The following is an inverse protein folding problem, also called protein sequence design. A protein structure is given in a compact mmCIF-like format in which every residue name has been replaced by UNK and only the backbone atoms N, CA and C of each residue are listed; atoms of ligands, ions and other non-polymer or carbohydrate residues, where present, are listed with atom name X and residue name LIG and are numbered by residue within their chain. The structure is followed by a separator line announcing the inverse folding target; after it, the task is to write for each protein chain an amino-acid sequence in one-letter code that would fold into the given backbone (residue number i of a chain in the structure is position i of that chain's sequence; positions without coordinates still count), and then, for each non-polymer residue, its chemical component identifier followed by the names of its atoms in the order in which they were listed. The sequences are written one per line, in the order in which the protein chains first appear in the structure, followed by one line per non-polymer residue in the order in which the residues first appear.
data_IF_308259858722
#
_entry.id   IF_308259858722
#
_cell.length_a   1.000
_cell.length_b   1.000
_cell.length_c   1.000
_cell.angle_alpha   90.00
_cell.angle_beta   90.00
_cell.angle_gamma   90.00
#
_symmetry.space_group_name_H-M   'P 1'
#
loop_
_entity.id
_entity.type
_entity.pdbx_description
1 polymer ?
#
# COMPACT_ATOMS: atom_id res chain seq x y z
N UNK A 1 -2.30 -5.47 23.38
CA UNK A 1 -1.68 -4.71 22.54
C UNK A 1 -1.71 -3.08 22.65
N UNK A 2 -0.52 -3.02 23.51
CA UNK A 2 -0.63 -1.42 23.90
C UNK A 2 1.09 -1.21 23.95
N UNK A 3 1.70 -1.72 23.25
CA UNK A 3 3.00 -0.77 22.93
C UNK A 3 2.52 0.75 22.13
N UNK A 4 3.09 1.63 22.94
CA UNK A 4 2.70 2.98 22.42
C UNK A 4 4.40 3.01 21.34
N UNK A 5 3.67 3.40 20.33
CA UNK A 5 4.98 3.59 18.90
C UNK A 5 6.17 4.63 19.55
N UNK A 6 7.27 3.90 19.24
CA UNK A 6 8.69 4.56 19.51
C UNK A 6 9.49 4.67 18.33
N UNK A 7 9.19 5.52 17.90
CA UNK A 7 9.91 6.57 16.44
C UNK A 7 11.63 6.17 16.56
N UNK A 8 12.20 6.07 17.82
CA UNK A 8 13.71 6.24 17.92
C UNK A 8 13.48 4.41 18.00
N UNK A 9 13.34 3.81 18.54
CA UNK A 9 13.42 2.62 18.38
C UNK A 9 12.85 1.70 17.32
N UNK A 10 11.67 2.24 16.88
CA UNK A 10 11.70 1.97 15.10
C UNK A 10 12.87 2.31 13.89
N UNK A 11 13.25 3.35 13.76
CA UNK A 11 14.57 3.90 13.28
C UNK A 11 15.70 3.06 13.36
N UNK A 12 16.42 2.66 14.66
CA UNK A 12 17.18 1.72 15.40
C UNK A 12 17.20 0.35 14.72
N UNK A 13 15.45 -0.51 14.56
CA UNK A 13 15.47 -1.72 14.26
C UNK A 13 15.24 -1.71 12.61
N UNK A 14 15.04 -0.74 12.33
CA UNK A 14 15.25 -0.37 10.68
C UNK A 14 16.44 -0.75 10.13
N UNK A 15 17.72 0.03 10.60
CA UNK A 15 18.84 0.45 10.49
C UNK A 15 19.49 -0.73 10.28
N UNK A 16 19.10 -1.73 11.63
CA UNK A 16 20.09 -2.89 12.35
C UNK A 16 19.43 -3.71 11.59
N UNK A 17 18.33 -4.34 10.63
CA UNK A 17 18.03 -5.19 10.37
C UNK A 17 18.68 -4.91 8.94
N UNK A 18 18.38 -3.81 7.80
CA UNK A 18 18.62 -3.09 6.79
C UNK A 18 20.20 -3.97 6.66
N UNK A 19 20.83 -3.57 7.29
CA UNK A 19 22.03 -3.59 7.42
C UNK A 19 22.28 -5.06 7.31
N UNK A 20 21.99 -5.88 8.16
CA UNK A 20 22.24 -7.39 8.30
C UNK A 20 21.72 -8.02 6.89
N UNK A 21 20.60 -7.36 6.65
CA UNK A 21 20.09 -8.34 5.37
C UNK A 21 20.69 -7.62 3.97
N UNK A 22 21.28 -6.07 3.87
CA UNK A 22 22.55 -6.09 2.86
C UNK A 22 23.11 -7.07 3.18
N UNK A 23 24.18 -7.48 4.34
CA UNK A 23 25.26 -8.26 4.24
C UNK A 23 25.33 -9.26 3.84
N UNK A 24 24.22 -9.78 4.60
CA UNK A 24 24.55 -11.41 4.62
C UNK A 24 22.99 -11.75 3.73
N UNK A 25 22.33 -11.18 2.70
CA UNK A 25 21.36 -11.63 2.24
C UNK A 25 20.88 -10.91 0.91
N UNK A 26 21.88 -9.93 0.55
CA UNK A 26 21.70 -10.08 -0.75
C UNK A 26 20.80 -9.13 -1.33
N UNK A 27 20.20 -7.96 -0.14
CA UNK A 27 19.61 -6.81 -0.15
C UNK A 27 19.57 -5.78 -0.51
N UNK A 28 19.43 -5.31 -1.73
CA UNK A 28 19.65 -4.02 -2.24
C UNK A 28 18.81 -2.72 -1.46
N UNK A 29 19.01 -2.06 -0.55
CA UNK A 29 18.08 -1.11 -0.51
C UNK A 29 17.48 -0.09 -1.66
N UNK A 30 18.25 0.25 -2.67
CA UNK A 30 17.98 1.22 -3.38
C UNK A 30 16.99 0.99 -4.22
N UNK A 31 16.89 -0.72 -4.60
CA UNK A 31 15.56 -1.36 -5.38
C UNK A 31 14.71 -1.71 -4.32
N UNK A 32 14.58 -1.22 -3.52
CA UNK A 32 12.76 -1.14 -2.58
C UNK A 32 12.36 -0.67 -2.86
N UNK A 33 10.73 -1.13 -3.16
CA UNK A 33 9.97 -0.41 -4.03
C UNK A 33 8.31 -1.16 -3.60
N UNK A 34 7.34 0.00 -2.47
CA UNK A 34 6.16 -0.42 -2.78
C UNK A 34 5.64 -0.31 -3.65
N UNK A 35 4.33 -1.83 -3.37
CA UNK A 35 3.75 -2.46 -4.95
C UNK A 35 2.70 -1.96 -4.30
N UNK A 36 2.22 -1.67 -3.95
CA UNK A 36 0.71 -1.57 -3.41
C UNK A 36 -0.08 0.42 -3.34
N UNK A 37 -1.12 0.15 -3.87
CA UNK A 37 -1.90 1.75 -4.55
C UNK A 37 -3.03 2.20 -3.31
N UNK A 38 -2.91 3.71 -3.09
CA UNK A 38 -4.01 4.38 -2.15
C UNK A 38 -4.70 5.34 -2.64
N UNK A 39 -5.81 5.27 -2.85
CA UNK A 39 -6.28 6.93 -2.80
C UNK A 39 -7.57 7.47 -2.45
N UNK A 40 -7.89 8.25 -2.82
CA UNK A 40 -9.14 9.51 -2.25
C UNK A 40 -10.10 10.23 -3.25
N UNK A 41 -11.38 10.31 -3.15
CA UNK A 41 -12.85 10.59 -4.30
C UNK A 41 -13.25 11.42 -3.39
N UNK A 42 -13.51 12.32 -3.60
CA UNK A 42 -14.38 13.47 -2.37
C UNK A 42 -14.92 14.49 -3.37
N UNK A 43 -16.44 14.56 -2.85
CA UNK A 43 -17.24 15.89 -3.96
C UNK A 43 -16.55 16.89 -2.60
N UNK A 44 -16.69 18.16 -2.92
CA UNK A 44 -15.70 19.19 -2.30
C UNK A 44 -16.88 19.88 -1.89
N UNK A 45 -18.32 19.87 -2.40
CA UNK A 45 -19.96 20.12 -1.77
C UNK A 45 -20.06 19.45 -0.59
N UNK A 46 -19.83 18.76 -0.31
CA UNK A 46 -20.11 17.40 1.05
C UNK A 46 -21.75 16.62 0.23
N UNK A 47 -21.94 17.20 -0.83
CA UNK A 47 -22.88 16.19 -1.34
C UNK A 47 -22.93 14.84 -1.81
N UNK A 48 -23.31 14.00 -1.37
CA UNK A 48 -23.52 12.46 -1.81
C UNK A 48 -24.15 12.44 -3.20
N UNK A 49 -22.77 11.68 -3.78
CA UNK A 49 -23.11 11.40 -5.15
C UNK A 49 -22.50 9.84 -5.45
N UNK A 50 -23.13 9.32 -6.60
CA UNK A 50 -22.96 8.22 -7.35
C UNK A 50 -21.92 8.01 -7.99
N UNK A 51 -21.06 9.49 -8.83
CA UNK A 51 -19.93 9.97 -9.45
C UNK A 51 -18.53 9.60 -8.18
N UNK A 52 -18.83 10.15 -7.59
CA UNK A 52 -17.65 9.24 -6.48
C UNK A 52 -17.23 8.08 -6.57
N UNK A 53 -18.29 7.04 -6.05
CA UNK A 53 -18.23 5.74 -6.43
C UNK A 53 -17.19 5.31 -7.25
N UNK A 54 -18.10 5.50 -8.53
CA UNK A 54 -17.57 5.26 -9.59
C UNK A 54 -16.14 5.47 -10.20
N UNK A 55 -15.89 6.56 -9.77
CA UNK A 55 -14.20 7.00 -10.25
C UNK A 55 -13.61 6.49 -9.30
N UNK A 56 -13.76 6.48 -7.69
CA UNK A 56 -13.17 5.30 -6.69
C UNK A 56 -13.03 3.94 -7.47
N UNK A 57 -14.15 3.02 -8.26
CA UNK A 57 -13.75 2.25 -8.73
C UNK A 57 -12.92 1.84 -10.22
N UNK A 58 -13.05 2.92 -10.74
CA UNK A 58 -12.08 3.50 -11.97
C UNK A 58 -10.24 3.40 -11.32
N UNK A 59 -10.60 3.90 -10.57
CA UNK A 59 -9.06 4.41 -10.02
C UNK A 59 -8.35 2.63 -9.86
N UNK A 60 -9.07 1.79 -9.11
CA UNK A 60 -8.88 0.77 -7.90
C UNK A 60 -8.44 -0.15 -9.45
N UNK A 61 -9.64 0.18 -10.99
CA UNK A 61 -8.91 -0.73 -12.33
C UNK A 61 -7.81 -0.10 -12.29
N UNK A 62 -6.99 0.73 -12.22
CA UNK A 62 -6.20 1.54 -12.66
C UNK A 62 -4.68 0.98 -12.11
N UNK A 63 -4.65 0.33 -11.23
CA UNK A 63 -3.72 -0.30 -10.20
C UNK A 63 -3.00 -1.57 -10.19
N UNK A 64 -3.39 -1.99 -11.07
CA UNK A 64 -3.43 -3.88 -11.48
C UNK A 64 -2.00 -4.00 -12.08
N UNK A 65 -1.46 -3.24 -12.37
CA UNK A 65 0.41 -3.15 -12.48
C UNK A 65 1.21 -2.88 -11.15
N UNK A 66 0.86 -2.84 -9.77
CA UNK A 66 1.28 -2.52 -9.03
C UNK A 66 0.63 -3.74 -7.69
N UNK A 67 0.21 -4.84 -8.31
CA UNK A 67 -0.43 -5.57 -6.96
C UNK A 67 0.08 -6.58 -7.89
N UNK A 68 0.29 -7.74 -7.16
CA UNK A 68 0.67 -9.05 -7.29
C UNK A 68 -0.44 -9.75 -8.06
N UNK A 69 -0.33 -10.30 -9.26
CA UNK A 69 -1.21 -10.92 -10.26
C UNK A 69 -0.53 -12.29 -9.71
N UNK A 70 -1.50 -13.55 -9.41
CA UNK A 70 -1.13 -14.90 -9.12
C UNK A 70 -1.35 -15.49 -10.82
N UNK A 71 -0.96 -16.63 -11.57
CA UNK A 71 -0.57 -17.10 -12.45
C UNK A 71 -2.00 -17.53 -13.38
N UNK A 72 -2.99 -17.82 -12.04
CA UNK A 72 -4.13 -17.82 -12.40
C UNK A 72 -5.13 -17.42 -13.17
N UNK A 73 -4.52 -15.51 -13.18
CA UNK A 73 -4.74 -14.22 -14.10
C UNK A 73 -6.25 -13.63 -13.16
N UNK A 74 -6.36 -14.68 -11.75
CA UNK A 74 -7.69 -14.17 -11.17
C UNK A 74 -7.77 -13.52 -9.73
N UNK A 75 -6.53 -14.21 -9.39
CA UNK A 75 -6.00 -13.87 -7.39
C UNK A 75 -4.82 -12.93 -7.22
N UNK A 76 -5.77 -12.20 -6.57
CA UNK A 76 -4.68 -10.74 -6.11
C UNK A 76 -4.81 -11.48 -4.55
N UNK A 77 -3.65 -10.28 -4.06
CA UNK A 77 -3.76 -10.39 -2.64
C UNK A 77 -4.78 -9.64 -1.55
N UNK A 78 -5.53 -8.48 -2.68
CA UNK A 78 -6.65 -7.76 -2.05
C UNK A 78 -7.16 -6.34 -2.26
N UNK A 79 -8.42 -5.94 -2.98
CA UNK A 79 -8.56 -4.89 -2.75
C UNK A 79 -9.71 -3.97 -2.49
N UNK A 80 -10.07 -2.76 -1.54
CA UNK A 80 -11.05 -2.50 -1.35
C UNK A 80 -11.54 -1.24 -1.30
N UNK A 81 -12.79 -0.61 -1.26
CA UNK A 81 -13.34 0.58 -1.19
C UNK A 81 -13.99 0.49 0.12
N UNK A 82 -13.91 2.00 0.61
CA UNK A 82 -15.00 2.49 1.67
C UNK A 82 -15.59 3.28 1.36
N UNK A 83 -16.75 3.59 1.50
CA UNK A 83 -17.97 4.11 1.50
C UNK A 83 -19.13 4.37 2.39
N UNK A 84 -19.62 5.92 2.11
CA UNK A 84 -20.34 6.08 3.94
C UNK A 84 -22.00 5.98 3.32
#
# INVERSE_FOLDING_TARGET
MTHPFNPEQFVRDYQSGTARLTAAYGYDPSREQDSCGVGLVVALDGRRRRDVVAAGIDALKAVWHRGAVDADGKTGDGAGIHVE
#
